data_IF_992877938364
#
_entry.id   IF_992877938364
#
_cell.length_a   1.000
_cell.length_b   1.000
_cell.length_c   1.000
_cell.angle_alpha   90.00
_cell.angle_beta   90.00
_cell.angle_gamma   90.00
#
_symmetry.space_group_name_H-M   'P 1'
#
loop_
_entity.id
_entity.type
_entity.pdbx_description
1 polymer ?
#
# COMPACT_ATOMS: atom_id res chain seq x y z
N UNK A 1 -12.05 -8.73 6.71
CA UNK A 1 -12.05 -7.86 7.10
C UNK A 1 -10.38 -7.22 7.18
N UNK A 2 -9.53 -7.63 7.50
CA UNK A 2 -7.72 -7.31 7.47
C UNK A 2 -7.40 -7.40 6.30
N UNK A 3 -7.89 -8.61 5.68
CA UNK A 3 -7.76 -8.60 3.91
C UNK A 3 -7.51 -7.48 2.76
N UNK A 4 -8.97 -7.04 3.33
CA UNK A 4 -9.32 -5.38 2.44
C UNK A 4 -8.58 -4.43 2.59
N UNK A 5 -8.37 -4.34 3.97
CA UNK A 5 -8.41 -3.19 5.04
C UNK A 5 -6.57 -3.15 4.03
N UNK A 6 -5.79 -4.32 4.51
CA UNK A 6 -4.60 -4.46 4.30
C UNK A 6 -4.14 -4.06 2.22
N UNK A 7 -4.88 -4.79 1.33
CA UNK A 7 -5.07 -4.42 0.05
C UNK A 7 -4.97 -3.15 -0.36
N UNK A 8 -6.05 -2.11 0.09
CA UNK A 8 -5.89 -0.57 0.28
C UNK A 8 -4.91 -0.15 0.43
N UNK A 9 -4.55 -0.36 1.35
CA UNK A 9 -2.50 0.35 2.32
C UNK A 9 -1.93 -0.69 1.13
N UNK A 10 -1.45 -1.06 0.79
CA UNK A 10 -0.62 -1.84 0.16
C UNK A 10 -0.57 -1.06 -1.43
N UNK A 11 -1.29 -1.50 -2.27
CA UNK A 11 -1.60 -0.65 -3.31
C UNK A 11 -1.51 1.06 -3.10
N UNK A 12 -2.18 1.43 -2.40
CA UNK A 12 -1.59 3.18 -2.42
C UNK A 12 -0.11 3.10 -2.03
N UNK A 13 0.51 2.29 -0.99
CA UNK A 13 1.88 2.69 -0.38
C UNK A 13 2.57 1.75 -1.81
N UNK A 14 2.56 1.07 -2.83
CA UNK A 14 3.08 0.45 -4.33
C UNK A 14 2.66 2.59 -4.92
N UNK A 15 1.86 2.43 -5.56
CA UNK A 15 1.38 3.08 -6.14
C UNK A 15 2.06 5.05 -5.91
N UNK A 16 2.27 5.33 -4.24
CA UNK A 16 3.18 6.01 -3.63
C UNK A 16 4.80 5.88 -3.64
N UNK A 17 5.20 4.67 -4.38
CA UNK A 17 6.70 5.01 -4.00
C UNK A 17 7.51 5.50 -4.79
N UNK A 18 6.87 6.03 -5.99
CA UNK A 18 7.77 6.94 -6.55
C UNK A 18 7.93 7.94 -6.49
N UNK A 19 6.79 8.46 -5.66
CA UNK A 19 6.53 9.99 -4.98
C UNK A 19 7.47 9.95 -3.62
N UNK A 20 7.72 9.19 -2.96
CA UNK A 20 8.51 8.65 -1.39
C UNK A 20 9.92 8.58 -1.90
N UNK A 21 10.21 8.00 -3.09
CA UNK A 21 11.76 7.97 -3.27
C UNK A 21 12.24 9.41 -4.33
N UNK A 22 11.20 10.76 -4.34
CA UNK A 22 11.66 11.64 -4.90
C UNK A 22 11.92 11.43 -6.14
N UNK A 23 11.29 11.05 -7.09
CA UNK A 23 11.47 10.69 -8.62
C UNK A 23 10.28 11.42 -8.92
N UNK A 24 9.30 11.97 -8.62
CA UNK A 24 8.73 12.49 -9.07
C UNK A 24 7.63 13.12 -8.14
N UNK A 25 6.60 14.08 -8.35
CA UNK A 25 5.94 14.67 -7.23
C UNK A 25 5.00 14.49 -7.80
N UNK A 26 3.59 13.63 -8.10
CA UNK A 26 2.73 12.56 -7.98
C UNK A 26 2.57 11.19 -8.83
N UNK A 27 1.80 10.76 -7.96
CA UNK A 27 1.97 9.28 -7.64
C UNK A 27 1.83 8.87 -9.95
N UNK A 28 1.11 9.71 -10.46
CA UNK A 28 0.24 9.45 -11.97
C UNK A 28 2.04 9.83 -12.81
N UNK A 29 2.51 10.59 -12.32
CA UNK A 29 3.62 11.46 -13.19
C UNK A 29 4.87 10.49 -13.35
N UNK A 30 4.33 9.06 -13.00
CA UNK A 30 5.43 7.98 -13.11
C UNK A 30 5.17 7.27 -14.39
N UNK A 31 6.08 7.02 -15.15
CA UNK A 31 5.12 6.44 -16.15
C UNK A 31 5.27 4.87 -15.86
N UNK A 32 5.63 4.23 -15.10
CA UNK A 32 5.81 2.76 -14.98
C UNK A 32 4.89 2.26 -13.63
N UNK A 33 3.51 3.17 -13.59
CA UNK A 33 2.75 2.90 -12.55
C UNK A 33 1.34 2.90 -13.28
N UNK A 34 0.31 2.06 -12.40
CA UNK A 34 -1.45 2.34 -12.69
C UNK A 34 -2.00 3.23 -12.27
N UNK A 35 -1.00 4.33 -11.57
CA UNK A 35 -1.61 5.36 -11.00
C UNK A 35 -2.24 6.25 -12.19
N UNK A 36 -2.00 6.37 -13.06
CA UNK A 36 -1.97 7.18 -13.99
C UNK A 36 -3.13 6.87 -14.77
N UNK A 37 -3.83 5.68 -15.20
CA UNK A 37 -4.73 5.01 -15.75
C UNK A 37 -5.80 4.83 -14.78
N UNK A 38 -5.44 4.77 -13.12
CA UNK A 38 -6.60 5.05 -12.49
C UNK A 38 -7.26 6.12 -11.84
N UNK A 39 -6.15 6.98 -12.34
CA UNK A 39 -6.35 8.45 -12.27
C UNK A 39 -7.13 9.50 -13.05
N UNK A 40 -7.25 8.54 -14.45
CA UNK A 40 -7.76 9.40 -15.67
C UNK A 40 -7.10 10.01 -16.34
N UNK A 41 -5.70 9.52 -16.12
CA UNK A 41 -4.54 10.49 -16.89
C UNK A 41 -4.24 9.83 -17.99
N UNK A 42 -4.33 8.30 -18.02
CA UNK A 42 -4.00 7.44 -19.34
C UNK A 42 -4.97 6.55 -19.09
N UNK A 43 -6.08 6.36 -19.95
CA UNK A 43 -7.08 5.88 -19.71
C UNK A 43 -6.94 4.61 -21.29
N UNK A 44 -6.23 4.54 -21.57
CA UNK A 44 -5.54 3.55 -23.06
C UNK A 44 -4.10 3.20 -22.91
N UNK A 45 -4.08 2.46 -21.30
CA UNK A 45 -2.79 1.78 -21.34
C UNK A 45 -3.40 0.54 -21.46
N UNK A 46 -2.63 -0.16 -22.43
CA UNK A 46 -3.24 -1.72 -22.63
C UNK A 46 -2.59 -2.71 -21.35
N UNK A 47 -1.36 -2.52 -20.82
CA UNK A 47 -1.36 -2.97 -19.74
C UNK A 47 -2.06 -3.37 -18.35
N UNK A 48 -3.35 -1.96 -18.27
CA UNK A 48 -3.67 -2.01 -17.14
C UNK A 48 -5.21 -2.01 -17.43
N UNK A 49 -6.04 -3.01 -16.62
CA UNK A 49 -7.27 -3.23 -16.81
C UNK A 49 -7.60 -2.52 -15.91
N UNK A 50 -8.55 -0.79 -16.29
CA UNK A 50 -9.38 -0.34 -15.12
C UNK A 50 -10.11 -0.60 -14.24
N UNK A 51 -11.04 -1.66 -15.30
CA UNK A 51 -12.41 -2.29 -14.87
C UNK A 51 -12.23 -3.26 -13.97
N UNK A 52 -11.14 -4.19 -13.74
CA UNK A 52 -10.29 -4.82 -12.78
C UNK A 52 -10.02 -4.50 -11.00
N UNK A 53 -10.23 -2.89 -10.90
CA UNK A 53 -9.23 -2.73 -9.71
C UNK A 53 -10.41 -2.67 -8.86
N UNK A 54 -9.70 -3.17 -7.50
CA UNK A 54 -10.50 -4.40 -6.16
C UNK A 54 -11.67 -3.00 -5.84
N UNK A 55 -11.59 -2.26 -5.59
CA UNK A 55 -12.17 -0.49 -4.58
C UNK A 55 -12.19 0.22 -5.36
N UNK A 56 -11.61 0.14 -6.88
CA UNK A 56 -11.84 1.90 -7.62
C UNK A 56 -13.62 1.96 -7.89
N UNK A 57 -14.46 0.65 -8.17
CA UNK A 57 -15.55 1.08 -8.14
C UNK A 57 -16.66 1.38 -7.17
N UNK A 58 -16.38 0.88 -6.53
CA UNK A 58 -16.67 1.66 -4.85
C UNK A 58 -16.27 2.62 -4.62
N UNK A 59 -15.83 3.50 -4.82
CA UNK A 59 -15.50 5.15 -5.05
C UNK A 59 -16.21 5.89 -5.09
N UNK A 60 -17.15 5.55 -6.53
CA UNK A 60 -18.42 6.71 -6.88
C UNK A 60 -19.10 6.15 -8.35
N UNK A 61 -19.98 6.85 -8.74
CA UNK A 61 -20.54 5.71 -9.84
C UNK A 61 -20.24 6.15 -10.77
N UNK A 62 -19.84 7.10 -10.93
CA UNK A 62 -19.17 8.20 -12.83
C UNK A 62 -18.18 7.87 -12.89
N UNK A 63 -17.47 8.04 -13.88
CA UNK A 63 -16.19 7.79 -14.24
C UNK A 63 -15.41 9.20 -13.79
N UNK A 64 -15.65 10.32 -13.90
CA UNK A 64 -15.11 11.51 -13.56
C UNK A 64 -14.90 11.51 -11.94
N UNK A 65 -15.98 10.59 -11.29
CA UNK A 65 -15.65 10.90 -9.41
C UNK A 65 -14.99 9.76 -9.19
N UNK A 66 -15.03 8.49 -10.02
CA UNK A 66 -14.51 7.54 -9.29
C UNK A 66 -12.62 7.62 -9.67
N UNK A 67 -12.29 8.76 -10.66
CA UNK A 67 -10.67 9.13 -11.19
C UNK A 67 -10.61 10.34 -9.96
N UNK A 68 -11.54 10.87 -9.64
CA UNK A 68 -11.19 12.04 -8.16
C UNK A 68 -10.88 11.55 -7.06
N UNK A 69 -12.07 10.55 -6.92
CA UNK A 69 -11.63 9.56 -6.00
C UNK A 69 -10.43 8.81 -5.57
N UNK A 70 -10.26 8.02 -6.35
CA UNK A 70 -8.55 7.34 -6.33
C UNK A 70 -7.58 8.56 -6.26
N UNK A 71 -7.54 9.69 -7.36
CA UNK A 71 -6.17 11.15 -6.61
C UNK A 71 -6.95 11.11 -5.19
N UNK A 72 -7.85 11.49 -4.59
CA UNK A 72 -7.76 11.71 -3.01
C UNK A 72 -7.61 10.41 -2.71
N UNK A 73 -7.28 8.93 -2.82
CA UNK A 73 -7.26 8.42 -1.75
C UNK A 73 -5.40 8.18 -2.11
N UNK A 74 -5.30 8.40 -2.84
CA UNK A 74 -3.50 8.35 -3.02
C UNK A 74 -2.72 9.55 -2.49
N UNK A 75 -3.76 11.02 -2.21
CA UNK A 75 -3.13 12.40 -2.15
C UNK A 75 -3.55 12.12 -0.30
N UNK A 76 -4.16 11.38 0.15
CA UNK A 76 -4.11 11.23 1.48
C UNK A 76 -3.53 11.07 2.33
N UNK A 77 -2.56 12.31 3.10
CA UNK A 77 -1.54 12.43 3.92
C UNK A 77 -1.47 11.74 5.63
N UNK A 78 -2.60 11.50 5.95
CA UNK A 78 -2.79 10.87 7.13
C UNK A 78 -2.80 9.10 6.76
N UNK A 79 -3.50 9.04 5.84
CA UNK A 79 -3.55 7.31 5.46
C UNK A 79 -2.32 6.82 5.27
N UNK A 80 -1.94 7.68 4.47
CA UNK A 80 -0.24 7.75 4.58
C UNK A 80 0.36 7.12 5.38
N UNK A 81 0.75 8.55 6.35
CA UNK A 81 1.49 8.10 7.12
C UNK A 81 1.38 7.25 8.32
N UNK A 82 -0.23 6.51 8.32
CA UNK A 82 -0.44 5.29 9.10
C UNK A 82 0.11 4.00 8.13
N UNK A 83 0.18 3.85 6.47
CA UNK A 83 0.54 3.85 6.17
C UNK A 83 2.23 2.85 5.94
N UNK A 84 3.00 4.14 6.27
CA UNK A 84 4.71 4.36 6.49
C UNK A 84 5.10 3.35 7.90
N UNK A 85 3.78 3.74 8.81
CA UNK A 85 3.89 3.80 10.12
C UNK A 85 3.97 1.62 10.37
N UNK A 86 3.08 0.89 9.59
CA UNK A 86 2.76 -0.39 9.05
C UNK A 86 4.22 -0.92 8.43
N UNK A 87 4.37 -0.43 7.53
CA UNK A 87 5.36 -1.02 6.33
C UNK A 87 6.70 0.00 6.75
N UNK A 88 7.07 0.32 7.34
CA UNK A 88 8.53 0.68 8.42
C UNK A 88 8.44 -0.27 9.35
N UNK A 89 7.42 -0.12 10.38
CA UNK A 89 7.19 -1.06 11.25
C UNK A 89 7.99 -2.48 11.15
N UNK A 90 7.69 -3.17 9.90
CA UNK A 90 8.45 -4.44 9.49
C UNK A 90 10.01 -4.37 9.93
N UNK A 91 10.61 -3.25 9.49
CA UNK A 91 12.18 -3.13 9.83
C UNK A 91 12.61 -3.53 11.57
N UNK A 92 11.62 -3.22 12.26
CA UNK A 92 11.47 -3.47 14.04
C UNK A 92 10.74 -4.64 14.43
N UNK A 93 9.45 -5.15 14.20
CA UNK A 93 8.60 -6.29 14.28
C UNK A 93 8.79 -7.49 13.55
N UNK A 94 8.64 -8.31 14.13
CA UNK A 94 8.97 -9.65 13.32
C UNK A 94 7.43 -9.74 12.34
N UNK A 95 6.48 -9.20 12.59
CA UNK A 95 5.34 -9.48 11.83
C UNK A 95 4.54 -8.04 11.15
N UNK A 96 3.69 -8.13 10.11
CA UNK A 96 3.00 -7.15 10.02
C UNK A 96 1.46 -7.60 10.22
N UNK A 97 0.49 -6.40 10.97
CA UNK A 97 -0.93 -7.40 10.62
C UNK A 97 -1.27 -6.52 12.41
N UNK A 98 -2.47 -6.64 12.28
CA UNK A 98 -3.32 -5.55 13.59
C UNK A 98 -3.21 -6.90 14.88
N UNK A 99 -3.85 -5.90 16.24
CA UNK A 99 -3.49 -7.05 17.35
C UNK A 99 -4.14 -8.21 17.77
N UNK A 100 -5.87 -7.95 16.56
CA UNK A 100 -6.20 -9.62 16.24
C UNK A 100 -5.43 -10.44 15.94
N UNK A 101 -4.67 -10.30 14.97
CA UNK A 101 -3.92 -11.29 14.05
C UNK A 101 -2.79 -11.68 14.93
N UNK A 102 -2.79 -10.32 15.43
CA UNK A 102 -1.05 -10.78 16.41
C UNK A 102 -1.32 -11.79 17.86
N UNK A 103 -2.40 -11.34 18.31
CA UNK A 103 -2.67 -12.43 19.05
C UNK A 103 -3.65 -13.91 18.81
N UNK A 104 -4.23 -14.21 17.78
CA UNK A 104 -3.99 -15.29 16.85
C UNK A 104 -2.56 -16.09 16.62
N UNK A 105 -1.50 -15.72 16.11
CA UNK A 105 -0.57 -15.83 16.14
C UNK A 105 0.28 -16.50 16.84
N UNK A 106 0.03 -15.77 18.49
CA UNK A 106 0.62 -16.06 19.47
C UNK A 106 -0.35 -17.16 20.40
N UNK A 107 -1.39 -17.49 20.20
CA UNK A 107 -1.83 -18.49 20.61
C UNK A 107 -1.62 -20.00 19.64
N UNK A 108 -1.63 -19.72 18.38
CA UNK A 108 -0.87 -20.81 17.56
C UNK A 108 0.29 -20.92 17.43
N UNK A 109 1.44 -20.42 17.68
CA UNK A 109 3.11 -20.79 17.58
C UNK A 109 3.77 -20.51 19.01
N UNK A 110 3.09 -19.81 19.64
CA UNK A 110 4.23 -19.30 21.08
C UNK A 110 4.46 -17.67 21.07
N UNK A 111 5.62 -17.75 22.14
CA UNK A 111 6.21 -16.47 21.82
C UNK A 111 6.89 -16.31 20.70
N UNK A 112 6.67 -15.48 20.07
CA UNK A 112 7.21 -15.01 18.45
C UNK A 112 8.16 -13.90 18.75
N UNK A 113 9.50 -14.29 18.98
CA UNK A 113 10.42 -12.63 19.57
C UNK A 113 11.51 -12.53 18.29
N UNK A 114 11.66 -11.37 17.22
CA UNK A 114 12.95 -11.55 16.61
C UNK A 114 14.04 -11.29 17.77
N UNK A 115 14.48 -12.97 17.14
CA UNK A 115 16.23 -13.11 17.28
C UNK A 115 16.99 -12.02 17.66
N UNK A 116 17.44 -12.07 18.24
CA UNK A 116 19.01 -10.74 18.19
C UNK A 116 19.88 -11.16 17.10
N UNK A 117 20.22 -10.07 16.50
CA UNK A 117 21.36 -10.33 15.40
C UNK A 117 22.22 -10.90 16.30
N UNK A 118 23.12 -12.50 15.72
CA UNK A 118 24.18 -12.59 16.33
C UNK A 118 25.62 -11.90 15.90
N UNK A 119 26.70 -12.46 16.67
CA UNK A 119 27.61 -11.35 16.42
C UNK A 119 28.65 -11.98 14.94
N UNK A 120 29.15 -10.66 14.59
CA UNK A 120 29.48 -10.64 12.98
C UNK A 120 30.60 -11.55 12.92
N UNK A 121 30.60 -12.89 12.18
CA UNK A 121 31.77 -13.49 12.09
C UNK A 121 33.07 -12.46 11.79
N UNK A 122 34.33 -12.83 12.62
CA UNK A 122 35.72 -11.96 12.48
C UNK A 122 35.99 -12.76 11.16
N UNK A 123 36.46 -11.62 10.16
CA UNK A 123 37.27 -12.19 9.04
C UNK A 123 38.79 -11.76 9.24
#
# INVERSE_FOLDING_TARGET
>A
MQKEGYLGRLGRYIERNPVRAEIVKRPWDYRWSSAAAYSGFNDKDPLVVVSDHPFRKSMADTEPLRCEGYMRYLLSEKETADDMEIFSSGRKSTFIGDDSFRSSLIQLKGRISARKKGKPSKT
#
